data_IF_309159344523
#
_entry.id   IF_309159344523
#
_cell.length_a   1.000
_cell.length_b   1.000
_cell.length_c   1.000
_cell.angle_alpha   90.00
_cell.angle_beta   90.00
_cell.angle_gamma   90.00
#
_symmetry.space_group_name_H-M   'P 1'
#
loop_
_entity.id
_entity.type
_entity.pdbx_description
1 polymer ?
#
# COMPACT_ATOMS: atom_id res chain seq x y z
N UNK A 1 -0.73 23.12 -46.28
CA UNK A 1 0.02 23.27 -45.33
C UNK A 1 -0.94 23.36 -43.87
N UNK A 2 -2.03 23.95 -44.09
CA UNK A 2 -3.37 23.92 -42.65
C UNK A 2 -3.72 22.62 -42.26
N UNK A 3 -3.45 21.36 -42.90
CA UNK A 3 -3.39 19.96 -42.69
C UNK A 3 -2.26 18.93 -41.64
N UNK A 4 -1.03 19.63 -42.38
CA UNK A 4 -0.01 19.67 -41.44
C UNK A 4 0.63 19.99 -40.12
N UNK A 5 -0.19 21.13 -39.77
CA UNK A 5 -0.28 21.94 -38.54
C UNK A 5 -1.01 21.01 -36.95
N UNK A 6 -2.54 20.55 -37.69
CA UNK A 6 -3.47 20.12 -37.07
C UNK A 6 -2.83 18.38 -36.00
N UNK A 7 -1.74 17.87 -37.06
CA UNK A 7 -1.45 16.50 -36.57
C UNK A 7 -0.28 16.79 -35.74
N UNK A 8 0.25 17.22 -35.76
CA UNK A 8 1.48 17.83 -34.87
C UNK A 8 1.16 18.46 -33.42
N UNK A 9 -0.27 19.19 -33.34
CA UNK A 9 -0.84 19.40 -31.88
C UNK A 9 -1.37 18.52 -31.50
N UNK A 10 -1.93 17.04 -32.12
CA UNK A 10 -2.07 15.52 -31.50
C UNK A 10 -1.53 14.93 -30.28
N UNK A 11 -0.64 14.96 -31.05
CA UNK A 11 1.27 14.38 -30.40
C UNK A 11 1.59 14.59 -29.47
N UNK A 12 1.55 16.44 -28.73
CA UNK A 12 1.87 16.99 -27.32
C UNK A 12 1.09 16.30 -26.73
N UNK A 13 0.03 16.21 -26.56
CA UNK A 13 -0.98 16.23 -25.28
C UNK A 13 -0.76 14.37 -24.71
N UNK A 14 -0.57 14.25 -25.69
CA UNK A 14 -0.14 12.45 -25.15
C UNK A 14 0.59 12.28 -24.49
N UNK A 15 1.54 13.19 -23.72
CA UNK A 15 2.52 13.54 -22.93
C UNK A 15 2.62 13.62 -21.08
N UNK A 16 1.60 14.01 -21.33
CA UNK A 16 1.06 14.06 -19.44
C UNK A 16 0.23 12.74 -18.77
N UNK A 17 0.53 12.05 -18.82
CA UNK A 17 0.04 10.55 -18.45
C UNK A 17 0.85 10.75 -17.06
N UNK A 18 0.26 11.05 -15.95
CA UNK A 18 1.24 10.98 -14.88
C UNK A 18 1.36 9.22 -14.61
N UNK A 19 3.24 9.59 -14.96
CA UNK A 19 3.87 7.89 -14.59
C UNK A 19 3.53 7.65 -12.79
N UNK A 20 2.64 6.86 -12.91
CA UNK A 20 2.44 5.80 -11.52
C UNK A 20 3.78 5.79 -11.10
N UNK A 21 4.33 6.39 -10.35
CA UNK A 21 5.77 5.98 -9.74
C UNK A 21 5.98 4.85 -9.25
N UNK A 22 6.16 4.18 -10.05
CA UNK A 22 7.00 2.59 -9.59
C UNK A 22 8.10 2.89 -9.46
N UNK A 23 8.33 1.78 -8.59
CA UNK A 23 9.69 1.77 -7.67
C UNK A 23 10.49 1.23 -8.78
N UNK A 24 12.14 1.42 -8.89
CA UNK A 24 12.59 1.47 -10.15
C UNK A 24 13.61 0.10 -9.33
N UNK A 25 14.50 -0.77 -10.07
CA UNK A 25 14.87 -1.79 -9.83
C UNK A 25 15.68 -2.22 -8.73
N UNK A 26 16.32 -0.92 -8.13
CA UNK A 26 16.62 -0.96 -6.76
C UNK A 26 15.78 -0.86 -5.67
N UNK A 27 14.45 0.17 -5.71
CA UNK A 27 13.37 0.17 -4.86
C UNK A 27 12.68 -1.22 -5.14
N UNK A 28 12.77 -2.22 -6.14
CA UNK A 28 11.81 -3.16 -5.80
C UNK A 28 12.63 -4.44 -5.01
N UNK A 29 14.24 -3.88 -5.40
CA UNK A 29 14.72 -5.10 -4.68
C UNK A 29 15.04 -5.02 -2.90
N UNK A 30 14.61 -3.61 -2.66
CA UNK A 30 14.67 -3.29 -1.00
C UNK A 30 13.36 -3.50 -0.53
N UNK A 31 12.25 -3.47 -1.36
CA UNK A 31 11.29 -3.97 -0.93
C UNK A 31 11.04 -5.45 -0.69
N UNK A 32 11.35 -6.06 -2.00
CA UNK A 32 11.64 -8.05 -1.66
C UNK A 32 12.37 -8.14 -0.26
N UNK A 33 13.59 -7.11 0.37
CA UNK A 33 14.69 -7.47 1.09
C UNK A 33 13.30 -7.43 2.52
N UNK A 34 12.82 -6.52 2.12
CA UNK A 34 11.61 -5.89 3.83
C UNK A 34 10.90 -6.77 3.93
N UNK A 35 10.09 -7.10 2.79
CA UNK A 35 8.87 -8.12 2.65
C UNK A 35 9.67 -9.56 3.07
N UNK A 36 11.00 -10.18 2.91
CA UNK A 36 11.46 -11.07 3.72
C UNK A 36 12.26 -11.35 5.21
N UNK A 37 12.41 -10.08 5.33
CA UNK A 37 13.27 -9.92 6.54
C UNK A 37 12.21 -9.40 7.25
N UNK A 38 10.45 -9.43 7.26
CA UNK A 38 9.65 -9.28 7.79
C UNK A 38 8.91 -10.91 8.33
N UNK A 39 8.55 -10.99 10.03
CA UNK A 39 7.81 -11.94 10.28
C UNK A 39 6.56 -11.74 10.02
N UNK A 40 5.22 -12.95 10.16
CA UNK A 40 3.88 -12.68 9.94
C UNK A 40 3.58 -11.75 11.06
N UNK A 41 4.43 -12.09 12.88
CA UNK A 41 3.98 -11.14 13.53
C UNK A 41 4.63 -9.76 13.74
N UNK A 42 5.34 -9.61 13.17
CA UNK A 42 5.69 -8.05 12.64
C UNK A 42 4.64 -7.26 11.15
N UNK A 43 4.36 -8.02 10.41
CA UNK A 43 3.26 -8.02 9.46
C UNK A 43 1.77 -7.33 10.32
N UNK A 44 1.49 -8.17 10.89
CA UNK A 44 0.13 -8.39 11.89
C UNK A 44 0.63 -7.06 12.86
N UNK A 45 1.87 -6.77 13.28
CA UNK A 45 2.26 -5.23 14.08
C UNK A 45 2.09 -3.64 13.34
N UNK A 46 1.89 -4.00 11.81
CA UNK A 46 1.95 -2.86 11.06
C UNK A 46 0.88 -2.67 10.75
N UNK A 47 -0.03 -3.27 10.47
CA UNK A 47 -1.65 -3.47 10.25
C UNK A 47 -1.97 -2.93 11.32
N UNK A 48 -1.95 -3.54 12.59
CA UNK A 48 -2.06 -2.74 14.18
C UNK A 48 -1.73 -1.26 13.89
N UNK A 49 -0.81 -0.98 13.46
CA UNK A 49 0.31 0.40 13.46
C UNK A 49 -0.95 1.13 12.97
N UNK A 50 -1.06 0.93 11.20
CA UNK A 50 -1.56 1.44 10.50
C UNK A 50 -3.55 1.95 10.61
N UNK A 51 -3.87 0.83 11.87
CA UNK A 51 -5.07 1.15 11.92
C UNK A 51 -5.61 1.97 13.53
N UNK A 52 -4.40 1.92 14.04
CA UNK A 52 -4.39 2.78 14.70
C UNK A 52 -3.87 4.51 14.75
N UNK A 53 -3.52 4.52 13.18
CA UNK A 53 -3.82 5.78 13.14
C UNK A 53 -5.26 6.64 12.34
N UNK A 54 -5.44 5.62 11.39
CA UNK A 54 -7.18 5.61 11.35
C UNK A 54 -7.80 5.63 11.65
N UNK A 55 -8.26 5.10 13.56
CA UNK A 55 -8.68 5.17 14.32
C UNK A 55 -8.84 6.71 14.95
N UNK A 56 -7.35 7.74 14.82
CA UNK A 56 -8.09 9.23 14.91
C UNK A 56 -8.68 9.90 14.14
N UNK A 57 -8.97 8.91 13.10
CA UNK A 57 -10.12 10.29 11.72
C UNK A 57 -11.29 10.06 12.87
N UNK A 58 -11.69 11.59 13.12
CA UNK A 58 -12.90 11.40 13.54
C UNK A 58 -14.45 10.91 13.49
N UNK A 59 -14.43 10.66 11.99
CA UNK A 59 -15.63 9.76 11.81
C UNK A 59 -15.58 8.15 11.64
N UNK A 60 -14.05 7.46 11.78
CA UNK A 60 -13.64 6.82 12.58
C UNK A 60 -13.55 5.70 13.95
N UNK A 61 -13.07 7.06 14.81
CA UNK A 61 -12.44 7.33 16.18
C UNK A 61 -13.77 6.38 17.48
N UNK A 62 -14.89 6.57 16.52
CA UNK A 62 -16.34 6.24 17.30
C UNK A 62 -16.09 4.32 17.20
N UNK A 63 -15.75 3.80 16.03
CA UNK A 63 -15.58 2.62 15.50
C UNK A 63 -14.61 1.22 16.32
N UNK A 64 -13.61 2.37 17.28
CA UNK A 64 -12.53 1.74 17.80
C UNK A 64 -12.17 2.92 18.94
N UNK A 65 -11.80 2.38 20.53
CA UNK A 65 -11.21 2.55 21.11
C UNK A 65 -9.53 1.98 21.80
N UNK A 66 -8.61 3.47 21.35
CA UNK A 66 -7.64 2.59 21.21
C UNK A 66 -6.90 3.83 22.24
N UNK A 67 -5.90 3.08 23.29
CA UNK A 67 -5.56 3.99 24.00
C UNK A 67 -4.07 4.77 23.84
N UNK A 68 -3.97 5.88 24.29
CA UNK A 68 -2.28 6.62 24.12
C UNK A 68 -1.50 6.07 23.95
N UNK A 69 -1.36 5.05 25.57
CA UNK A 69 -0.55 4.22 25.51
C UNK A 69 -0.02 3.19 24.63
N UNK A 70 -1.44 2.95 24.20
CA UNK A 70 -0.87 1.26 22.88
C UNK A 70 -0.40 2.00 21.73
N UNK A 71 -0.93 3.62 21.15
CA UNK A 71 -0.74 4.03 20.54
C UNK A 71 1.17 4.32 20.61
N UNK A 72 1.61 4.75 21.66
CA UNK A 72 2.49 5.21 21.92
C UNK A 72 3.57 3.81 21.57
N UNK A 73 3.18 3.02 22.29
CA UNK A 73 3.87 1.42 22.19
C UNK A 73 3.87 0.99 20.63
N UNK A 74 2.89 1.33 19.91
CA UNK A 74 2.60 0.64 18.48
C UNK A 74 3.72 1.43 17.89
N UNK A 75 3.92 2.83 17.78
CA UNK A 75 4.81 4.11 17.26
C UNK A 75 5.86 3.60 17.57
N UNK A 76 6.36 3.24 18.88
CA UNK A 76 7.80 2.52 18.85
C UNK A 76 7.98 1.36 18.61
N UNK A 77 7.17 0.51 18.52
CA UNK A 77 7.66 -1.18 17.85
C UNK A 77 7.98 -0.39 15.94
N UNK A 78 6.79 0.27 15.58
CA UNK A 78 7.48 0.18 14.29
C UNK A 78 8.18 1.03 13.70
N UNK A 79 8.97 1.97 14.61
CA UNK A 79 10.26 2.74 14.83
C UNK A 79 10.98 2.00 14.83
N UNK A 80 10.50 0.93 15.74
CA UNK A 80 12.30 -0.13 15.95
C UNK A 80 12.18 -1.44 14.36
N UNK A 81 11.57 -1.63 13.99
CA UNK A 81 11.09 -2.27 13.13
C UNK A 81 11.46 -1.52 11.77
N UNK A 82 11.32 -0.28 11.35
CA UNK A 82 11.75 0.46 10.19
C UNK A 82 13.14 0.85 10.50
N UNK A 83 13.61 1.11 11.42
CA UNK A 83 15.46 1.10 11.78
C UNK A 83 16.41 -0.10 11.01
N UNK A 84 15.76 -1.21 12.13
CA UNK A 84 16.25 -2.84 11.71
C UNK A 84 16.64 -3.07 10.38
N UNK A 85 14.88 -2.62 9.30
CA UNK A 85 14.87 -3.12 8.32
C UNK A 85 15.93 -1.99 7.46
N UNK A 86 16.09 -0.84 7.72
CA UNK A 86 16.71 -0.45 7.04
C UNK A 86 18.51 -0.20 7.29
N UNK A 87 18.71 -0.37 8.25
CA UNK A 87 20.00 -0.15 9.08
C UNK A 87 20.44 -1.65 8.98
N UNK A 88 19.48 -2.71 9.27
CA UNK A 88 20.51 -3.96 9.48
C UNK A 88 20.46 -5.08 8.87
N UNK A 89 18.67 -5.29 8.61
CA UNK A 89 18.93 -6.41 7.73
C UNK A 89 18.72 -6.14 6.25
N UNK A 90 18.58 -4.94 5.38
CA UNK A 90 18.59 -4.71 4.22
C UNK A 90 19.41 -3.57 4.23
N UNK A 91 20.12 -2.89 5.04
CA UNK A 91 21.10 -2.31 4.91
C UNK A 91 22.03 -1.72 3.62
N UNK A 92 22.36 -2.65 2.63
CA UNK A 92 23.08 -2.45 1.30
C UNK A 92 21.93 -1.97 0.17
N UNK A 93 20.66 -3.07 -0.01
CA UNK A 93 19.69 -2.24 -0.85
C UNK A 93 19.11 -1.18 -0.50
N UNK A 94 18.87 -1.04 0.83
CA UNK A 94 18.44 0.67 1.27
C UNK A 94 19.53 1.31 0.87
N UNK A 95 20.67 1.36 0.66
CA UNK A 95 21.67 2.33 0.25
C UNK A 95 21.74 2.65 -1.12
N UNK A 96 22.00 1.66 -1.78
CA UNK A 96 21.58 1.32 -3.29
C UNK A 96 20.59 1.94 -3.70
N UNK A 97 19.65 1.52 -3.50
CA UNK A 97 18.16 1.92 -3.82
C UNK A 97 18.10 3.69 -3.97
N UNK A 98 18.27 4.06 -2.34
CA UNK A 98 18.30 5.64 -1.71
C UNK A 98 19.46 6.53 -2.96
N UNK A 99 20.72 6.13 -3.38
CA UNK A 99 21.93 6.76 -3.84
C UNK A 99 21.53 6.67 -5.71
N UNK A 100 20.60 5.63 -6.02
CA UNK A 100 20.29 5.47 -7.31
C UNK A 100 18.88 5.95 -7.62
N UNK A 101 18.04 5.80 -6.93
CA UNK A 101 16.41 6.21 -7.42
C UNK A 101 15.92 7.27 -6.29
N UNK A 102 16.93 8.14 -5.44
CA UNK A 102 16.29 8.81 -4.34
C UNK A 102 16.12 8.77 -3.45
N UNK A 103 15.19 9.37 -2.48
CA UNK A 103 14.43 9.30 -1.10
C UNK A 103 13.13 8.55 -1.11
N UNK A 104 12.18 8.93 -2.35
CA UNK A 104 11.31 8.86 -2.64
C UNK A 104 11.10 7.13 -2.50
N UNK A 105 12.19 6.57 -2.57
CA UNK A 105 11.83 4.94 -2.51
C UNK A 105 11.69 4.43 -1.70
N UNK A 106 12.02 5.27 -0.53
CA UNK A 106 11.16 4.61 0.89
C UNK A 106 9.89 4.08 1.11
N UNK A 107 9.40 5.57 0.64
CA UNK A 107 7.96 5.81 0.73
C UNK A 107 6.97 4.65 -0.38
N UNK A 108 7.98 4.18 -1.41
CA UNK A 108 7.14 2.76 -2.14
C UNK A 108 7.96 1.66 -1.79
N UNK A 109 8.93 1.51 -1.34
CA UNK A 109 9.24 0.27 -0.51
C UNK A 109 8.48 -0.17 0.46
N UNK A 110 8.09 0.98 1.47
CA UNK A 110 7.39 0.40 2.62
C UNK A 110 5.76 0.22 2.10
N UNK A 111 5.74 1.03 1.02
CA UNK A 111 4.20 0.47 0.77
C UNK A 111 4.01 -0.72 0.31
N UNK A 112 4.78 -1.42 -0.89
CA UNK A 112 4.80 -2.80 -0.77
C UNK A 112 4.64 -3.69 0.66
N UNK A 113 5.25 -3.17 1.48
CA UNK A 113 5.48 -4.01 3.13
C UNK A 113 4.18 -3.71 3.35
N UNK A 114 3.82 -2.41 3.61
CA UNK A 114 1.88 -2.25 3.54
C UNK A 114 1.17 -2.98 3.43
N UNK A 115 0.90 -3.16 1.99
CA UNK A 115 0.00 -4.04 0.63
C UNK A 115 0.39 -5.36 1.31
N UNK A 116 1.77 -6.11 1.43
CA UNK A 116 1.73 -7.39 1.96
C UNK A 116 1.09 -8.01 3.52
N UNK A 117 1.44 -7.21 4.02
CA UNK A 117 1.21 -7.03 5.33
C UNK A 117 -0.68 -6.71 5.37
N UNK A 118 -1.33 -6.25 4.67
CA UNK A 118 -2.90 -6.27 3.83
C UNK A 118 -3.32 -7.40 3.70
N UNK A 119 -2.49 -7.90 2.90
CA UNK A 119 -3.30 -9.22 2.16
C UNK A 119 -2.98 -10.11 3.51
N UNK A 120 -2.19 -10.43 4.58
CA UNK A 120 -1.78 -11.35 4.99
C UNK A 120 -3.61 -11.08 5.85
N UNK A 121 -3.63 -9.75 6.43
CA UNK A 121 -4.91 -9.40 7.16
C UNK A 121 -6.17 -10.55 6.02
N UNK A 122 -6.36 -10.13 4.81
CA UNK A 122 -7.85 -10.81 4.55
C UNK A 122 -7.35 -12.11 4.08
N UNK A 123 -6.09 -12.31 4.68
CA UNK A 123 -6.26 -14.81 4.76
C UNK A 123 -6.77 -15.00 5.74
N UNK A 124 -7.02 -14.01 7.09
CA UNK A 124 -7.40 -14.48 7.89
C UNK A 124 -8.81 -14.93 7.82
N UNK A 125 -9.59 -15.79 8.58
CA UNK A 125 -11.13 -16.55 8.44
C UNK A 125 -11.96 -15.94 8.49
N UNK A 126 -11.73 -15.09 10.07
CA UNK A 126 -12.69 -13.82 10.44
C UNK A 126 -13.01 -12.81 9.38
N UNK A 127 -11.68 -12.35 8.65
CA UNK A 127 -11.95 -11.58 7.70
C UNK A 127 -12.84 -11.64 6.65
N UNK A 128 -12.12 -12.63 6.22
CA UNK A 128 -12.83 -13.45 4.61
C UNK A 128 -14.43 -14.07 5.03
N UNK A 129 -14.74 -14.15 6.39
CA UNK A 129 -16.45 -13.99 6.54
C UNK A 129 -16.80 -12.77 6.99
N UNK A 130 -16.49 -11.80 6.97
CA UNK A 130 -16.58 -10.70 7.18
C UNK A 130 -16.86 -10.16 6.18
N UNK A 131 -16.18 -10.34 4.85
CA UNK A 131 -16.57 -9.65 3.39
C UNK A 131 -17.30 -10.76 3.25
N UNK A 132 -17.74 -11.76 3.57
CA UNK A 132 -19.17 -12.88 2.54
C UNK A 132 -20.10 -12.33 3.29
N UNK A 133 -20.18 -11.82 4.51
CA UNK A 133 -21.23 -11.17 4.91
C UNK A 133 -21.39 -9.97 4.42
N UNK A 134 -20.46 -9.38 3.66
CA UNK A 134 -20.87 -8.08 2.65
C UNK A 134 -21.57 -8.37 1.74
N UNK A 135 -20.61 -9.62 1.16
CA UNK A 135 -21.58 -10.04 -0.57
C UNK A 135 -23.36 -10.40 -0.38
N UNK A 136 -23.11 -10.73 0.39
CA UNK A 136 -24.64 -11.68 1.37
C UNK A 136 -25.70 -10.33 1.00
N UNK A 137 -25.00 -9.00 1.09
CA UNK A 137 -26.28 -7.46 1.02
C UNK A 137 -25.86 -6.80 -0.32
N UNK A 138 -25.21 -7.61 -1.59
CA UNK A 138 -25.45 -7.26 -3.24
C UNK A 138 -26.24 -7.70 -3.83
N UNK A 139 -27.11 -6.89 -4.44
CA UNK A 139 -28.07 -7.29 -5.31
C UNK A 139 -27.36 -8.00 -6.31
N UNK A 140 -27.54 -9.09 -6.53
CA UNK A 140 -26.93 -9.92 -7.13
C UNK A 140 -27.67 -9.77 -8.75
N UNK A 141 -29.29 -9.46 -8.87
CA UNK A 141 -29.77 -9.41 -10.07
C UNK A 141 -29.17 -7.92 -10.77
N UNK A 142 -29.29 -7.21 -9.99
CA UNK A 142 -28.92 -5.68 -10.56
C UNK A 142 -27.19 -6.01 -11.48
N UNK A 143 -26.21 -6.80 -10.72
CA UNK A 143 -24.76 -6.93 -10.75
C UNK A 143 -25.06 -8.10 -12.30
N UNK A 144 -26.20 -9.04 -11.94
CA UNK A 144 -25.73 -9.43 -13.30
C UNK A 144 -26.40 -9.50 -14.80
N UNK A 145 -27.46 -8.27 -14.24
CA UNK A 145 -28.09 -7.68 -15.27
C UNK A 145 -26.74 -6.06 -16.09
N UNK A 146 -26.08 -5.58 -15.32
CA UNK A 146 -25.10 -5.11 -15.64
C UNK A 146 -23.72 -5.30 -16.21
N UNK A 147 -23.21 -6.78 -15.69
CA UNK A 147 -22.58 -7.81 -16.60
C UNK A 147 -23.52 -8.03 -18.01
N UNK A 148 -24.36 -8.78 -17.91
CA UNK A 148 -24.96 -9.11 -19.22
C UNK A 148 -25.18 -7.92 -20.64
N UNK A 149 -25.51 -6.12 -19.76
CA UNK A 149 -25.39 -5.49 -20.52
C UNK A 149 -24.16 -4.88 -21.23
N UNK A 150 -22.80 -5.83 -20.60
CA UNK A 150 -21.41 -4.85 -20.84
C UNK A 150 -21.22 -6.47 -22.25
N UNK A 151 -21.62 -7.38 -22.41
CA UNK A 151 -21.61 -7.98 -23.76
C UNK A 151 -21.80 -7.57 -25.27
#
# INVERSE_FOLDING_TARGET
MRKLVAVCSLIILAQFAPAAAQAGPFGDDMAKCMVRATSPEDRAMVVQWIFAFIALHPDVRQLASISDEKRVALNKRMADLTMSLLTDHCAEETREAIKIEGMEVLKTSFGVLGRVAVQDLFANDAVKQGLSDFSRNLDEKKIKELVEAAK
#
